data_IF_932010522236
#
_entry.id   IF_932010522236
#
_cell.length_a   1.000
_cell.length_b   1.000
_cell.length_c   1.000
_cell.angle_alpha   90.00
_cell.angle_beta   90.00
_cell.angle_gamma   90.00
#
_symmetry.space_group_name_H-M   'P 1'
#
loop_
_entity.id
_entity.type
_entity.pdbx_description
1 polymer ?
#
# COMPACT_ATOMS: atom_id res chain seq x y z
N UNK A 1 4.54 -25.80 21.99
CA UNK A 1 4.93 -26.73 23.25
C UNK A 1 4.50 -28.13 22.29
N UNK A 2 5.61 -28.92 22.70
CA UNK A 2 5.13 -30.60 22.21
C UNK A 2 4.58 -31.13 22.96
N UNK A 3 3.69 -30.43 24.50
CA UNK A 3 2.32 -30.71 25.10
C UNK A 3 1.51 -30.43 25.06
N UNK A 4 0.95 -29.77 23.66
CA UNK A 4 -0.22 -29.24 22.74
C UNK A 4 -0.60 -30.48 21.91
N UNK A 5 -1.78 -31.47 21.82
CA UNK A 5 -2.01 -32.38 20.89
C UNK A 5 -1.68 -31.48 19.60
N UNK A 6 -2.40 -30.67 19.46
CA UNK A 6 -2.36 -29.76 17.58
C UNK A 6 -0.92 -29.25 17.47
N UNK A 7 0.13 -29.59 18.43
CA UNK A 7 1.12 -29.18 17.77
C UNK A 7 1.86 -30.68 17.49
N UNK A 8 1.62 -31.65 18.28
CA UNK A 8 2.88 -33.00 17.96
C UNK A 8 1.70 -33.62 16.81
N UNK A 9 0.56 -33.63 16.36
CA UNK A 9 -0.57 -34.34 14.68
C UNK A 9 0.08 -32.94 13.89
N UNK A 10 0.03 -31.98 14.43
CA UNK A 10 1.04 -30.74 12.94
C UNK A 10 2.34 -31.36 12.82
N UNK A 11 3.21 -31.25 13.70
CA UNK A 11 4.72 -31.60 13.96
C UNK A 11 4.74 -33.71 12.91
N UNK A 12 4.19 -34.44 13.46
CA UNK A 12 3.99 -35.45 12.65
C UNK A 12 3.22 -35.42 11.22
N UNK A 13 2.71 -35.04 10.76
CA UNK A 13 2.34 -34.65 9.53
C UNK A 13 3.30 -33.90 8.34
N UNK A 14 3.43 -32.76 9.32
CA UNK A 14 4.64 -32.10 8.98
C UNK A 14 5.84 -33.41 7.64
N UNK A 15 6.67 -33.96 9.41
CA UNK A 15 7.14 -35.03 8.74
C UNK A 15 7.18 -36.01 8.35
N UNK A 16 6.09 -36.12 7.96
CA UNK A 16 5.55 -37.12 6.71
C UNK A 16 5.36 -36.79 5.29
N UNK A 17 4.81 -34.99 5.69
CA UNK A 17 4.85 -34.22 3.95
C UNK A 17 6.57 -33.80 3.75
N UNK A 18 7.13 -33.87 4.57
CA UNK A 18 8.66 -33.20 3.82
C UNK A 18 9.41 -35.09 3.22
N UNK A 19 9.24 -36.06 4.00
CA UNK A 19 9.77 -37.02 3.45
C UNK A 19 8.88 -37.33 1.85
N UNK A 20 7.95 -37.55 1.36
CA UNK A 20 7.39 -37.11 0.14
C UNK A 20 7.85 -35.74 -0.69
N UNK A 21 7.91 -34.86 0.03
CA UNK A 21 8.75 -33.51 -1.04
C UNK A 21 10.05 -33.77 -1.39
N UNK A 22 10.73 -34.44 -0.25
CA UNK A 22 12.01 -34.76 -0.72
C UNK A 22 11.97 -36.04 -1.70
N UNK A 23 11.38 -37.03 -1.73
CA UNK A 23 11.46 -37.84 -2.84
C UNK A 23 10.95 -37.18 -4.48
N UNK A 24 9.70 -36.17 -3.89
CA UNK A 24 9.50 -35.72 -5.41
C UNK A 24 10.43 -34.71 -5.81
N UNK A 25 11.30 -34.24 -4.71
CA UNK A 25 12.22 -32.91 -5.48
C UNK A 25 13.29 -34.11 -6.08
N UNK A 26 14.05 -35.26 -5.62
CA UNK A 26 14.48 -36.32 -6.44
C UNK A 26 14.42 -36.62 -7.69
N UNK A 27 12.65 -37.28 -7.65
CA UNK A 27 12.16 -37.67 -8.83
C UNK A 27 12.11 -36.54 -10.37
N UNK A 28 11.63 -35.48 -9.78
CA UNK A 28 11.17 -34.66 -11.14
C UNK A 28 12.41 -33.70 -11.06
N UNK A 29 13.17 -33.77 -10.13
CA UNK A 29 14.58 -32.90 -10.08
C UNK A 29 14.31 -31.13 -9.97
N UNK A 30 13.39 -31.01 -8.74
CA UNK A 30 13.08 -29.94 -8.56
C UNK A 30 13.80 -29.36 -7.14
N UNK A 31 14.88 -28.60 -6.91
CA UNK A 31 15.88 -28.20 -5.97
C UNK A 31 14.77 -27.82 -4.78
N UNK A 32 15.13 -28.63 -3.37
CA UNK A 32 14.71 -27.39 -2.24
C UNK A 32 15.35 -26.56 -2.11
N UNK A 33 14.53 -25.71 -1.20
CA UNK A 33 15.14 -24.54 -0.22
C UNK A 33 14.36 -25.07 1.36
N UNK A 34 15.05 -24.47 2.08
CA UNK A 34 14.72 -24.59 3.46
C UNK A 34 14.42 -23.24 3.96
N UNK A 35 13.32 -23.43 4.79
CA UNK A 35 12.68 -22.02 5.47
C UNK A 35 12.18 -22.00 6.77
N UNK A 36 12.13 -21.41 7.66
CA UNK A 36 11.90 -21.19 9.19
C UNK A 36 10.41 -20.38 9.26
N UNK A 37 10.12 -20.05 8.83
CA UNK A 37 8.41 -19.19 9.22
C UNK A 37 8.48 -18.01 10.21
N UNK A 38 9.89 -17.25 10.21
CA UNK A 38 10.06 -16.65 11.43
C UNK A 38 9.04 -15.73 11.05
N UNK A 39 8.64 -15.69 12.76
CA UNK A 39 7.55 -14.71 13.51
C UNK A 39 8.19 -13.53 14.33
N UNK A 40 9.47 -13.96 15.42
CA UNK A 40 10.16 -13.03 15.93
C UNK A 40 11.24 -13.10 15.80
N UNK A 41 12.15 -12.63 16.78
CA UNK A 41 13.69 -12.24 16.33
C UNK A 41 14.54 -13.34 17.11
N UNK A 42 14.42 -13.66 18.56
CA UNK A 42 15.35 -14.76 18.97
C UNK A 42 14.10 -15.53 19.86
N UNK A 43 14.89 -16.64 20.55
CA UNK A 43 14.38 -17.41 20.98
C UNK A 43 13.16 -16.64 22.66
N UNK A 44 14.16 -15.82 22.91
CA UNK A 44 13.94 -15.16 24.62
C UNK A 44 12.38 -14.00 24.23
N UNK A 45 12.15 -13.68 22.79
CA UNK A 45 11.30 -13.12 22.81
C UNK A 45 9.86 -13.84 22.23
N UNK A 46 9.78 -15.37 22.64
CA UNK A 46 8.62 -16.10 21.88
C UNK A 46 8.17 -15.76 22.88
N UNK A 47 7.69 -15.43 24.30
CA UNK A 47 6.76 -15.31 25.19
C UNK A 47 5.91 -13.57 24.69
N UNK A 48 7.07 -12.98 24.20
CA UNK A 48 6.54 -11.84 24.14
C UNK A 48 5.43 -11.53 22.63
N UNK A 49 5.98 -12.21 22.12
CA UNK A 49 4.85 -13.31 20.71
C UNK A 49 3.83 -13.47 21.27
N UNK A 50 4.01 -14.72 21.97
CA UNK A 50 3.00 -15.10 22.48
C UNK A 50 1.46 -14.21 22.92
N UNK A 51 2.08 -13.32 23.67
CA UNK A 51 0.92 -11.99 24.47
C UNK A 51 0.53 -11.64 22.97
N UNK A 52 1.16 -11.02 22.21
CA UNK A 52 1.06 -10.47 21.35
C UNK A 52 -0.02 -10.81 20.21
N UNK A 53 -0.10 -11.99 20.13
CA UNK A 53 -1.22 -12.90 19.52
C UNK A 53 -2.43 -12.98 20.30
N UNK A 54 -2.25 -12.76 21.57
CA UNK A 54 -3.64 -12.35 22.51
C UNK A 54 -4.12 -11.50 22.43
N UNK A 55 -3.68 -10.09 22.24
CA UNK A 55 -3.80 -9.04 21.95
C UNK A 55 -4.87 -9.11 20.40
N UNK A 56 -4.16 -9.68 19.57
CA UNK A 56 -4.45 -9.36 18.18
C UNK A 56 -5.41 -10.33 17.70
N UNK A 57 -5.82 -11.26 18.45
CA UNK A 57 -7.02 -12.13 18.65
C UNK A 57 -8.07 -11.94 19.62
N UNK A 58 -7.73 -10.93 20.13
CA UNK A 58 -8.77 -10.45 21.86
C UNK A 58 -8.77 -11.88 22.68
N UNK A 59 -8.37 -12.43 22.84
CA UNK A 59 -8.17 -13.61 23.57
C UNK A 59 -7.29 -13.58 24.90
N UNK A 60 -7.84 -14.30 25.95
CA UNK A 60 -6.97 -13.97 27.43
C UNK A 60 -5.92 -15.56 27.15
N UNK A 61 -4.79 -15.34 27.60
CA UNK A 61 -3.48 -16.31 28.21
C UNK A 61 -4.30 -17.78 28.24
N UNK A 62 -5.30 -17.78 29.07
CA UNK A 62 -5.39 -19.08 29.56
C UNK A 62 -6.70 -19.48 28.30
N UNK A 63 -7.49 -19.19 27.95
CA UNK A 63 -8.26 -19.44 26.74
C UNK A 63 -7.68 -21.09 25.96
N UNK A 64 -8.09 -21.93 26.27
CA UNK A 64 -7.74 -23.20 25.64
C UNK A 64 -7.93 -23.10 23.81
N UNK A 65 -8.66 -21.90 23.09
CA UNK A 65 -9.02 -22.51 22.03
C UNK A 65 -8.30 -21.12 21.25
N UNK A 66 -7.51 -20.22 22.02
CA UNK A 66 -6.47 -19.09 21.33
C UNK A 66 -5.54 -19.97 20.32
N UNK A 67 -4.96 -19.34 19.04
CA UNK A 67 -3.98 -19.71 18.77
C UNK A 67 -2.52 -19.28 19.13
N UNK A 68 -1.61 -20.73 18.86
CA UNK A 68 -0.49 -20.65 19.36
C UNK A 68 0.79 -20.66 18.51
N UNK A 69 1.91 -20.46 18.56
CA UNK A 69 2.81 -21.07 17.60
C UNK A 69 3.79 -22.04 18.65
N UNK A 70 4.78 -22.65 17.99
CA UNK A 70 5.65 -23.83 18.39
C UNK A 70 5.99 -23.26 19.97
N UNK A 71 6.71 -22.13 19.54
CA UNK A 71 8.16 -20.69 20.15
C UNK A 71 9.40 -21.41 18.88
N UNK A 72 9.26 -22.03 18.55
CA UNK A 72 10.35 -22.23 17.40
C UNK A 72 10.99 -21.04 15.96
N UNK A 73 9.95 -20.51 15.62
CA UNK A 73 9.70 -19.24 14.58
C UNK A 73 10.58 -17.89 15.01
N UNK A 74 11.29 -18.18 16.24
CA UNK A 74 12.44 -17.14 15.77
C UNK A 74 13.41 -16.75 14.33
N UNK A 75 14.43 -15.98 14.36
CA UNK A 75 14.88 -15.92 13.81
C UNK A 75 16.78 -16.72 13.92
N UNK A 76 16.79 -18.11 13.08
CA UNK A 76 17.63 -19.13 13.64
C UNK A 76 18.79 -18.25 12.99
N UNK A 77 20.16 -18.76 13.88
CA UNK A 77 21.23 -18.94 13.22
C UNK A 77 22.01 -19.80 12.08
N UNK A 78 22.78 -19.18 10.91
CA UNK A 78 23.18 -20.21 10.08
C UNK A 78 23.29 -21.88 10.93
N UNK A 79 24.10 -21.87 11.90
CA UNK A 79 24.12 -23.02 12.94
C UNK A 79 23.27 -24.09 13.07
N UNK A 80 22.44 -22.98 13.51
CA UNK A 80 20.90 -23.58 14.53
C UNK A 80 19.86 -24.09 13.10
N UNK A 81 19.95 -23.60 11.88
CA UNK A 81 19.10 -24.35 10.71
C UNK A 81 20.09 -25.01 10.64
N UNK A 82 21.67 -25.28 10.37
CA UNK A 82 22.56 -26.70 9.67
C UNK A 82 22.26 -27.61 10.46
N UNK A 83 21.39 -27.23 11.66
CA UNK A 83 21.15 -28.73 13.00
C UNK A 83 20.29 -29.12 12.57
N UNK A 84 18.55 -28.12 12.50
CA UNK A 84 17.72 -28.17 11.84
C UNK A 84 17.42 -29.13 10.63
N UNK A 85 18.37 -28.65 9.58
CA UNK A 85 18.23 -29.46 8.26
C UNK A 85 19.41 -30.26 7.87
N UNK A 86 20.05 -30.73 9.27
CA UNK A 86 21.45 -31.47 8.83
C UNK A 86 20.67 -32.87 8.02
N UNK A 87 19.48 -33.31 7.95
CA UNK A 87 19.09 -34.70 6.93
C UNK A 87 18.91 -33.81 5.31
N UNK A 88 19.08 -32.88 5.19
CA UNK A 88 18.71 -32.06 3.54
C UNK A 88 19.60 -31.03 3.53
N UNK A 89 20.95 -31.05 4.03
CA UNK A 89 22.16 -30.02 3.60
C UNK A 89 21.98 -29.08 1.93
N UNK A 90 21.10 -29.91 0.82
CA UNK A 90 21.31 -29.26 -0.49
C UNK A 90 20.28 -28.23 0.41
N UNK A 91 18.77 -28.12 0.75
CA UNK A 91 18.12 -27.21 0.87
C UNK A 91 18.56 -25.87 1.90
N UNK A 92 19.25 -26.11 2.20
CA UNK A 92 20.50 -24.77 2.93
C UNK A 92 21.56 -24.46 1.86
N UNK A 93 21.90 -25.16 0.95
CA UNK A 93 22.86 -24.73 0.08
C UNK A 93 21.94 -24.00 -1.23
N UNK A 94 21.05 -24.71 -1.34
CA UNK A 94 20.28 -24.05 -2.57
C UNK A 94 19.50 -22.72 -2.45
N UNK A 95 19.41 -22.11 -1.24
CA UNK A 95 18.75 -20.33 -0.58
C UNK A 95 20.15 -19.28 -1.71
N UNK A 96 20.84 -20.08 -1.90
CA UNK A 96 21.65 -19.03 -2.67
C UNK A 96 21.82 -18.93 -3.91
N UNK A 97 20.59 -20.12 -4.55
CA UNK A 97 19.97 -19.82 -5.69
C UNK A 97 19.28 -18.94 -5.90
N UNK A 98 18.70 -18.75 -5.24
CA UNK A 98 17.67 -17.96 -4.62
C UNK A 98 17.96 -16.44 -4.83
N UNK A 99 18.97 -16.49 -3.98
CA UNK A 99 19.82 -14.99 -3.73
C UNK A 99 20.40 -14.66 -5.48
N UNK A 100 20.94 -15.71 -6.09
CA UNK A 100 21.67 -15.49 -7.26
C UNK A 100 20.91 -14.70 -8.46
N UNK A 101 19.27 -15.24 -8.12
CA UNK A 101 18.21 -14.56 -9.32
C UNK A 101 17.87 -13.65 -9.15
N UNK A 102 18.14 -12.66 -7.65
CA UNK A 102 17.83 -11.27 -7.69
C UNK A 102 19.05 -10.37 -8.11
N UNK A 103 18.46 -9.19 -9.05
CA UNK A 103 18.92 -8.40 -9.95
C UNK A 103 19.06 -6.95 -8.70
N UNK A 104 19.85 -6.62 -8.70
CA UNK A 104 20.39 -5.35 -8.39
C UNK A 104 18.62 -4.15 -8.78
N UNK A 105 18.00 -4.15 -8.43
CA UNK A 105 17.44 -2.43 -8.45
C UNK A 105 16.74 -1.91 -7.40
N UNK A 106 16.17 -0.29 -7.91
CA UNK A 106 15.24 -0.11 -6.64
C UNK A 106 13.50 -0.13 -7.09
N UNK A 107 13.00 -0.42 -5.98
CA UNK A 107 11.46 -0.63 -5.58
C UNK A 107 11.24 0.81 -5.60
N UNK A 108 12.13 1.65 -5.16
CA UNK A 108 11.42 3.31 -4.96
C UNK A 108 11.46 4.17 -5.73
N UNK A 109 10.08 4.49 -6.18
CA UNK A 109 9.57 5.06 -6.67
C UNK A 109 8.11 6.39 -6.14
N UNK A 110 8.12 7.32 -7.46
CA UNK A 110 6.93 8.28 -6.80
C UNK A 110 5.65 7.47 -6.96
N UNK A 111 4.89 7.75 -5.77
CA UNK A 111 3.59 7.52 -6.19
C UNK A 111 2.75 7.65 -7.27
N UNK A 112 1.94 6.44 -8.07
CA UNK A 112 1.44 6.47 -9.07
C UNK A 112 0.15 6.59 -8.90
N UNK A 113 -0.27 7.54 -9.18
CA UNK A 113 -1.46 7.70 -9.38
C UNK A 113 -2.49 7.30 -10.14
N UNK A 114 -3.58 6.43 -10.12
CA UNK A 114 -4.29 5.64 -11.00
C UNK A 114 -5.13 6.82 -11.88
N UNK A 115 -5.24 6.09 -12.69
CA UNK A 115 -6.09 6.74 -14.08
C UNK A 115 -7.48 6.56 -13.98
N UNK A 116 -8.65 7.70 -14.19
CA UNK A 116 -9.86 7.98 -13.87
C UNK A 116 -10.31 8.44 -15.02
N UNK A 117 -11.40 7.65 -15.56
CA UNK A 117 -11.60 7.76 -17.52
C UNK A 117 -12.80 8.82 -17.44
N UNK A 118 -12.36 10.27 -17.33
CA UNK A 118 -13.56 11.33 -17.61
C UNK A 118 -14.41 10.98 -18.82
N UNK A 119 -15.54 10.73 -18.62
CA UNK A 119 -16.69 10.63 -20.11
C UNK A 119 -16.50 12.02 -21.00
N UNK A 120 -16.25 11.33 -22.62
CA UNK A 120 -15.84 12.14 -23.49
C UNK A 120 -17.21 13.38 -23.24
N UNK A 121 -18.65 12.93 -22.85
CA UNK A 121 -19.72 14.06 -22.90
C UNK A 121 -19.44 15.09 -21.96
N UNK A 122 -18.30 15.09 -20.77
CA UNK A 122 -17.93 15.98 -20.17
C UNK A 122 -16.94 17.27 -21.19
N UNK A 123 -16.33 16.83 -22.02
CA UNK A 123 -15.41 16.88 -22.86
C UNK A 123 -14.10 16.70 -22.40
N UNK A 124 -12.78 16.86 -22.60
CA UNK A 124 -11.64 16.29 -23.34
C UNK A 124 -10.44 17.25 -22.49
N UNK A 125 -9.16 17.06 -22.12
CA UNK A 125 -8.06 17.91 -21.53
C UNK A 125 -7.20 18.78 -22.80
N UNK A 126 -7.41 18.08 -23.93
CA UNK A 126 -7.43 18.64 -25.35
C UNK A 126 -8.05 20.05 -25.53
N UNK A 127 -8.93 20.05 -25.46
CA UNK A 127 -10.37 20.93 -25.28
C UNK A 127 -9.75 22.00 -24.29
N UNK A 128 -9.77 21.23 -23.25
CA UNK A 128 -8.88 22.25 -21.71
C UNK A 128 -7.68 23.51 -22.21
N UNK A 129 -6.69 22.55 -22.82
CA UNK A 129 -5.72 23.14 -23.30
C UNK A 129 -5.39 23.94 -24.51
N UNK A 130 -6.67 23.94 -24.89
CA UNK A 130 -7.07 25.04 -26.19
C UNK A 130 -7.57 26.33 -25.33
N UNK A 131 -8.20 26.02 -24.54
CA UNK A 131 -8.77 27.14 -23.32
C UNK A 131 -7.69 28.09 -22.30
N UNK A 132 -7.10 27.19 -21.97
CA UNK A 132 -6.66 27.76 -20.63
C UNK A 132 -5.00 28.06 -20.61
N UNK A 133 -4.59 28.58 -20.63
CA UNK A 133 -2.96 29.07 -20.64
C UNK A 133 -2.50 28.85 -19.68
N UNK A 134 -0.80 28.19 -19.77
CA UNK A 134 -0.31 28.44 -18.50
C UNK A 134 -0.05 29.77 -17.44
N UNK A 135 -0.36 30.69 -17.73
CA UNK A 135 -0.88 32.04 -16.79
C UNK A 135 -2.00 31.89 -16.54
N UNK A 136 -2.75 31.47 -16.60
CA UNK A 136 -4.48 30.83 -16.13
C UNK A 136 -3.97 29.86 -14.91
N UNK A 137 -3.35 29.31 -15.43
CA UNK A 137 -3.09 27.99 -14.49
C UNK A 137 -2.25 28.35 -13.20
N UNK A 138 -1.34 28.77 -13.43
CA UNK A 138 -0.37 29.70 -12.35
C UNK A 138 -1.26 30.37 -11.91
N UNK A 139 -1.68 31.38 -11.90
CA UNK A 139 -2.60 32.49 -11.47
C UNK A 139 -3.63 31.35 -10.35
N UNK A 140 -4.60 30.61 -11.08
CA UNK A 140 -5.50 29.46 -10.45
C UNK A 140 -4.87 28.62 -9.35
N UNK A 141 -3.98 27.97 -9.43
CA UNK A 141 -2.98 26.88 -8.53
C UNK A 141 -1.82 27.88 -7.42
N UNK A 142 -1.52 28.99 -7.62
CA UNK A 142 -0.83 29.82 -7.02
C UNK A 142 -1.91 30.97 -5.94
N UNK A 143 -2.99 30.73 -6.16
CA UNK A 143 -4.33 31.67 -5.51
C UNK A 143 -4.98 31.11 -4.47
N UNK A 144 -5.37 31.55 -3.34
CA UNK A 144 -6.76 30.95 -2.33
C UNK A 144 -7.49 30.46 -2.63
N UNK A 145 -8.67 30.32 -2.42
CA UNK A 145 -10.00 29.80 -2.44
C UNK A 145 -11.08 30.48 -3.04
N UNK A 146 -11.16 31.67 -2.60
CA UNK A 146 -11.50 33.11 -3.29
C UNK A 146 -10.88 33.67 -4.15
N UNK A 147 -9.66 33.47 -4.91
CA UNK A 147 -9.25 34.00 -5.71
C UNK A 147 -8.37 35.31 -5.40
N UNK A 148 -8.42 35.93 -4.31
CA UNK A 148 -8.25 36.83 -3.58
C UNK A 148 -6.30 37.14 -3.60
N UNK A 149 -6.19 36.17 -2.65
CA UNK A 149 -4.51 36.16 -2.47
C UNK A 149 -3.48 35.31 -3.23
N UNK A 150 -2.46 36.00 -3.62
CA UNK A 150 -1.83 35.34 -4.78
C UNK A 150 -0.30 34.76 -4.10
N UNK A 151 0.32 33.99 -4.20
CA UNK A 151 1.36 33.46 -3.40
C UNK A 151 2.55 34.49 -4.16
N UNK A 152 4.07 34.50 -3.52
CA UNK A 152 4.60 35.30 -4.04
C UNK A 152 5.65 34.44 -5.21
N UNK A 153 6.28 35.05 -5.97
CA UNK A 153 6.47 34.52 -7.38
C UNK A 153 7.44 33.01 -7.01
N UNK A 154 8.19 33.07 -5.56
CA UNK A 154 9.22 32.28 -5.94
C UNK A 154 8.40 30.96 -5.08
N UNK A 155 7.67 31.31 -4.66
CA UNK A 155 6.34 30.06 -4.05
C UNK A 155 5.66 29.47 -4.84
N UNK A 156 5.01 30.67 -5.40
CA UNK A 156 3.94 29.79 -6.46
C UNK A 156 4.43 29.10 -7.72
N UNK A 157 6.04 29.57 -8.25
CA UNK A 157 6.97 28.31 -8.66
C UNK A 157 7.12 26.93 -7.67
N UNK A 158 7.73 26.49 -6.54
CA UNK A 158 7.67 25.64 -6.06
C UNK A 158 5.92 24.33 -5.97
N UNK A 159 5.16 25.21 -6.20
CA UNK A 159 3.98 25.14 -6.49
C UNK A 159 3.73 23.86 -7.51
N UNK A 160 3.68 25.06 -8.54
CA UNK A 160 4.31 24.32 -10.15
C UNK A 160 5.04 23.36 -10.12
N UNK A 161 6.18 23.32 -9.20
CA UNK A 161 6.99 22.33 -9.83
C UNK A 161 6.89 20.69 -8.44
N UNK A 162 6.34 20.99 -7.55
CA UNK A 162 5.96 19.97 -6.89
C UNK A 162 4.62 19.22 -7.34
N UNK A 163 3.85 20.21 -8.41
CA UNK A 163 2.91 19.35 -8.96
C UNK A 163 3.15 18.53 -10.13
N UNK A 164 4.32 19.01 -10.17
CA UNK A 164 4.84 18.09 -11.80
C UNK A 164 5.11 19.05 -13.25
N UNK A 165 5.02 20.29 -13.04
CA UNK A 165 5.55 21.25 -14.22
C UNK A 165 3.54 21.52 -14.45
N UNK A 166 3.70 22.40 -15.78
CA UNK A 166 2.15 22.68 -16.40
C UNK A 166 1.26 21.24 -17.34
N UNK A 167 2.09 20.60 -17.78
CA UNK A 167 1.72 18.65 -18.54
C UNK A 167 0.60 18.14 -17.38
N UNK A 168 1.08 18.04 -16.48
CA UNK A 168 0.48 17.25 -15.21
C UNK A 168 -0.90 18.45 -14.59
N UNK A 169 -0.13 19.68 -14.58
CA UNK A 169 -1.54 20.99 -13.88
C UNK A 169 -2.88 20.79 -14.57
N UNK A 170 -2.72 20.51 -16.02
CA UNK A 170 -4.00 20.37 -16.78
C UNK A 170 -4.77 19.20 -16.99
N UNK A 171 -3.84 18.10 -16.17
CA UNK A 171 -4.67 17.01 -15.98
C UNK A 171 -5.35 16.97 -14.52
N UNK A 172 -4.65 17.46 -14.01
CA UNK A 172 -5.38 17.91 -12.51
C UNK A 172 -6.34 18.69 -12.41
N UNK A 173 -6.24 19.99 -13.40
CA UNK A 173 -7.32 21.07 -13.92
C UNK A 173 -8.46 20.20 -14.23
N UNK A 174 -8.39 19.33 -15.27
CA UNK A 174 -9.76 18.54 -15.67
C UNK A 174 -10.44 17.86 -14.84
N UNK A 175 -9.25 17.27 -14.53
CA UNK A 175 -9.67 15.91 -12.98
C UNK A 175 -10.95 16.84 -11.82
N UNK A 176 -10.01 17.91 -11.50
CA UNK A 176 -10.70 18.82 -10.96
C UNK A 176 -12.01 19.49 -10.87
N UNK A 177 -11.93 19.45 -12.34
CA UNK A 177 -13.37 20.52 -13.03
C UNK A 177 -14.88 19.29 -13.44
N UNK A 178 -14.17 18.04 -13.45
CA UNK A 178 -15.11 16.85 -13.45
C UNK A 178 -15.22 16.72 -11.51
N UNK A 179 -14.50 16.07 -11.05
CA UNK A 179 -15.06 16.09 -9.37
C UNK A 179 -15.73 17.18 -9.14
N UNK A 180 -15.80 18.80 -9.38
CA UNK A 180 -16.33 19.55 -8.89
C UNK A 180 -17.85 19.64 -9.75
N UNK A 181 -17.80 19.01 -10.51
CA UNK A 181 -19.37 18.90 -11.66
C UNK A 181 -19.85 17.81 -10.88
N UNK A 182 -19.04 16.77 -10.28
CA UNK A 182 -19.89 15.53 -9.58
C UNK A 182 -20.52 15.85 -8.09
N UNK A 183 -19.58 17.05 -7.08
CA UNK A 183 -19.77 17.23 -6.23
C UNK A 183 -20.53 18.29 -5.35
N UNK A 184 -21.06 19.68 -6.95
CA UNK A 184 -22.48 20.44 -6.82
C UNK A 184 -23.57 19.42 -7.19
N UNK A 185 -23.41 18.63 -8.44
CA UNK A 185 -24.46 17.86 -8.27
C UNK A 185 -25.22 16.74 -7.48
N UNK A 186 -23.90 15.99 -6.47
CA UNK A 186 -24.30 15.51 -5.26
C UNK A 186 -25.15 16.71 -4.07
N UNK A 187 -24.58 17.82 -4.14
CA UNK A 187 -24.68 18.78 -3.10
C UNK A 187 -26.16 19.25 -3.40
N UNK A 188 -26.61 19.18 -4.79
CA UNK A 188 -27.86 19.76 -4.66
C UNK A 188 -28.59 19.30 -4.49
N UNK A 189 -28.69 17.28 -4.85
CA UNK A 189 -29.33 16.64 -4.81
C UNK A 189 -29.49 16.34 -3.24
N UNK A 190 -28.43 16.76 -1.83
CA UNK A 190 -28.54 16.82 -0.72
C UNK A 190 -29.38 17.18 0.21
N UNK A 191 -28.65 18.71 -0.74
CA UNK A 191 -28.88 20.35 0.56
C UNK A 191 -29.62 21.08 0.16
N UNK A 192 -30.49 20.65 -1.38
CA UNK A 192 -31.60 21.20 -2.59
C UNK A 192 -30.74 22.91 -3.26
N UNK A 193 -31.55 23.45 -4.27
CA UNK A 193 -31.16 23.95 -5.48
C UNK A 193 -31.78 25.54 -4.98
N UNK A 194 -31.35 26.64 -4.63
CA UNK A 194 -29.77 26.77 -4.32
C UNK A 194 -29.21 26.25 -2.94
N UNK A 195 -27.91 25.80 -3.35
CA UNK A 195 -27.38 25.04 -1.86
C UNK A 195 -27.43 26.03 -0.97
N UNK A 196 -27.39 26.08 0.66
CA UNK A 196 -26.94 26.72 1.57
C UNK A 196 -25.79 27.56 1.56
N UNK A 197 -25.87 28.84 2.14
CA UNK A 197 -24.13 29.70 1.80
C UNK A 197 -23.26 28.67 3.05
N UNK A 198 -23.16 28.16 3.52
CA UNK A 198 -22.24 27.65 4.60
C UNK A 198 -21.83 26.01 3.79
N UNK A 199 -22.54 25.45 2.77
CA UNK A 199 -22.83 23.88 2.18
C UNK A 199 -21.93 24.40 1.32
N UNK A 200 -22.26 25.81 0.20
CA UNK A 200 -21.64 26.12 -0.77
C UNK A 200 -20.06 26.72 -0.78
N UNK A 201 -19.67 27.60 0.36
CA UNK A 201 -18.47 27.98 1.15
C UNK A 201 -18.05 26.58 1.43
N UNK A 202 -17.99 25.64 2.00
CA UNK A 202 -17.53 24.71 2.55
C UNK A 202 -17.05 23.53 1.15
N UNK A 203 -18.09 23.20 0.42
CA UNK A 203 -17.75 22.69 -0.72
C UNK A 203 -16.71 23.11 -1.67
N UNK A 204 -16.44 24.51 -1.87
CA UNK A 204 -16.07 25.49 -2.77
C UNK A 204 -14.29 24.98 -1.59
N UNK A 205 -14.09 24.95 -0.67
CA UNK A 205 -13.14 25.06 -0.01
C UNK A 205 -12.55 23.69 -0.07
N UNK A 206 -13.14 22.83 0.28
CA UNK A 206 -12.50 21.19 0.06
C UNK A 206 -12.12 20.98 -1.02
N UNK A 207 -12.89 21.50 -2.85
CA UNK A 207 -12.52 21.13 -3.76
C UNK A 207 -11.42 22.24 -4.05
N UNK A 208 -11.26 23.07 -3.53
CA UNK A 208 -9.78 23.85 -3.84
C UNK A 208 -9.10 23.09 -3.19
N UNK A 209 -8.65 22.55 -1.80
CA UNK A 209 -7.33 21.78 -1.27
C UNK A 209 -7.27 20.70 -2.21
N UNK A 210 -8.13 20.15 -2.41
CA UNK A 210 -8.35 18.41 -3.67
C UNK A 210 -7.36 19.43 -4.79
N UNK A 211 -7.70 20.07 -5.01
CA UNK A 211 -7.37 20.45 -6.62
C UNK A 211 -5.76 20.84 -6.66
N UNK A 212 -5.30 21.74 -5.51
CA UNK A 212 -4.20 22.61 -5.06
C UNK A 212 -2.63 21.50 -4.59
N UNK A 213 -3.80 20.01 -3.94
CA UNK A 213 -2.68 19.41 -3.34
C UNK A 213 -2.66 18.48 -4.52
N UNK A 214 -3.14 18.50 -5.69
CA UNK A 214 -3.10 17.51 -7.00
C UNK A 214 -3.99 16.23 -6.91
N UNK A 215 -4.56 16.27 -6.04
CA UNK A 215 -5.52 15.03 -5.93
C UNK A 215 -6.78 14.63 -6.27
N UNK A 216 -7.56 15.67 -7.01
CA UNK A 216 -8.34 15.26 -7.93
C UNK A 216 -8.86 13.92 -8.32
N UNK A 217 -8.12 13.50 -8.72
CA UNK A 217 -8.20 12.04 -9.79
C UNK A 217 -8.54 10.49 -8.69
N UNK A 218 -7.61 11.41 -7.48
CA UNK A 218 -7.98 10.12 -6.28
C UNK A 218 -9.21 10.35 -5.76
N UNK A 219 -10.19 11.02 -5.56
CA UNK A 219 -10.83 11.22 -4.81
C UNK A 219 -12.53 11.55 -5.96
N UNK A 220 -12.08 10.97 -7.15
CA UNK A 220 -12.61 10.55 -8.41
C UNK A 220 -12.88 8.99 -8.10
N UNK A 221 -11.73 8.32 -7.96
CA UNK A 221 -11.78 6.74 -7.93
C UNK A 221 -12.66 6.52 -6.73
N UNK A 222 -12.49 7.08 -5.69
CA UNK A 222 -13.10 6.75 -4.44
C UNK A 222 -14.22 6.83 -4.03
#
# INVERSE_FOLDING_TARGET
DPSLLANREAYELQQRANKVLIEFAREYGIKLVCTNDCHFEDKETAEAHDHLLCIATGKDLDDPNRMRYSKQEWFKTREEMNEVFADVPEALSNTLEVLNKVELYSIDHGPIMPFFPIPESFGTEEQLRQKVSEEDLYREFTTDENGENQLPPEEGQKVIDRLGGYDKIYRIKFEAEYLRHLAYEGARKLYGDPLPENVDEHVNFELHVMKTMGFPGYFLIV
#
